data_IF_698381052732
#
_entry.id   IF_698381052732
#
_cell.length_a   1.000
_cell.length_b   1.000
_cell.length_c   1.000
_cell.angle_alpha   90.00
_cell.angle_beta   90.00
_cell.angle_gamma   90.00
#
_symmetry.space_group_name_H-M   'P 1'
#
loop_
_entity.id
_entity.type
_entity.pdbx_description
1 polymer ?
#
# COMPACT_ATOMS: atom_id res chain seq x y z
N UNK A 1 0.09 -16.67 -26.10
CA UNK A 1 1.03 -17.38 -24.65
C UNK A 1 0.65 -17.15 -23.28
N UNK A 2 0.78 -17.83 -22.82
CA UNK A 2 -0.06 -18.31 -20.88
C UNK A 2 0.53 -17.35 -20.20
N UNK A 3 -0.35 -16.34 -19.61
CA UNK A 3 0.07 -15.35 -18.79
C UNK A 3 -0.84 -16.81 -17.16
N UNK A 4 0.21 -17.20 -17.03
CA UNK A 4 0.06 -18.18 -15.70
C UNK A 4 -0.02 -17.69 -14.62
N UNK A 5 -0.63 -18.02 -13.87
CA UNK A 5 -1.08 -18.60 -12.37
C UNK A 5 -0.31 -16.86 -11.52
N UNK A 6 -1.41 -16.55 -10.76
CA UNK A 6 -2.49 -17.00 -9.77
C UNK A 6 -1.24 -17.79 -9.00
N UNK A 7 0.29 -17.96 -8.99
CA UNK A 7 1.21 -18.75 -8.77
C UNK A 7 1.29 -18.93 -7.05
N UNK A 8 0.51 -20.01 -6.81
CA UNK A 8 0.42 -20.71 -5.30
C UNK A 8 0.79 -20.03 -4.43
N UNK A 9 -0.15 -20.13 -3.45
CA UNK A 9 -0.33 -20.35 -1.88
C UNK A 9 1.15 -20.27 -1.50
N UNK A 10 1.38 -19.50 -0.68
CA UNK A 10 2.66 -19.41 0.86
C UNK A 10 1.47 -18.35 1.48
N UNK A 11 0.87 -18.95 2.16
CA UNK A 11 0.29 -18.20 3.70
C UNK A 11 1.43 -19.33 4.40
N UNK A 12 1.89 -18.66 5.35
CA UNK A 12 1.68 -17.84 6.19
C UNK A 12 3.21 -17.11 6.57
N UNK A 13 4.11 -17.49 5.52
CA UNK A 13 5.28 -16.81 6.06
C UNK A 13 5.68 -16.31 5.07
N UNK A 14 5.05 -15.31 4.27
CA UNK A 14 4.94 -14.29 3.46
C UNK A 14 4.50 -12.35 4.48
N UNK A 15 3.81 -13.11 5.64
CA UNK A 15 3.16 -12.19 6.28
C UNK A 15 4.18 -11.02 6.38
N UNK A 16 5.41 -11.07 6.48
CA UNK A 16 5.64 -9.88 7.62
C UNK A 16 6.10 -8.92 6.03
N UNK A 17 6.61 -9.18 4.78
CA UNK A 17 7.28 -8.65 3.59
C UNK A 17 6.21 -8.68 2.40
N UNK A 18 6.43 -7.21 1.46
CA UNK A 18 5.40 -7.00 -0.03
C UNK A 18 5.84 -8.48 -0.59
N UNK A 19 5.28 -8.69 -1.31
CA UNK A 19 5.79 -9.50 -2.79
C UNK A 19 6.51 -9.14 -3.56
N UNK A 20 7.91 -9.25 -3.55
CA UNK A 20 9.01 -9.19 -4.41
C UNK A 20 9.26 -8.44 -5.41
N UNK A 21 7.77 -9.66 -6.56
CA UNK A 21 7.54 -9.13 -7.99
C UNK A 21 6.63 -7.95 -7.74
N UNK A 22 6.07 -7.64 -6.90
CA UNK A 22 5.19 -6.18 -6.69
C UNK A 22 5.94 -4.90 -6.72
N UNK A 23 7.02 -5.06 -5.52
CA UNK A 23 8.15 -3.90 -5.90
C UNK A 23 8.51 -3.77 -7.14
N UNK A 24 8.95 -5.07 -7.84
CA UNK A 24 9.41 -4.59 -8.86
C UNK A 24 8.74 -4.04 -9.59
N UNK A 25 7.64 -4.29 -9.74
CA UNK A 25 6.46 -3.44 -10.91
C UNK A 25 6.35 -2.00 -10.82
N UNK A 26 6.62 -1.90 -8.72
CA UNK A 26 6.16 -0.63 -8.37
C UNK A 26 7.30 0.42 -8.65
N UNK A 27 8.87 -0.06 -8.86
CA UNK A 27 10.07 0.26 -9.02
C UNK A 27 9.95 0.59 -10.49
N UNK A 28 9.49 -0.19 -11.53
CA UNK A 28 9.45 0.10 -12.96
C UNK A 28 8.30 1.05 -13.30
N UNK A 29 7.16 1.53 -12.33
CA UNK A 29 6.47 2.51 -12.77
C UNK A 29 7.24 4.11 -12.09
N UNK A 30 8.08 3.76 -11.12
CA UNK A 30 8.59 4.79 -10.42
C UNK A 30 9.51 5.68 -11.78
N UNK A 31 10.53 4.59 -12.01
CA UNK A 31 11.09 4.90 -12.91
C UNK A 31 11.31 5.62 -14.56
N UNK A 32 9.83 4.64 -14.72
CA UNK A 32 9.43 5.21 -16.28
C UNK A 32 8.09 6.79 -15.84
N UNK A 33 8.19 6.74 -14.63
CA UNK A 33 7.25 8.55 -14.69
C UNK A 33 8.85 9.40 -14.00
N UNK A 34 9.56 8.54 -13.60
CA UNK A 34 10.94 10.04 -13.28
C UNK A 34 11.64 10.59 -14.71
N UNK A 35 11.80 9.25 -15.93
CA UNK A 35 12.20 9.73 -17.43
C UNK A 35 11.01 10.36 -17.80
N UNK A 36 9.17 9.95 -17.53
CA UNK A 36 8.55 11.03 -18.72
C UNK A 36 8.43 12.67 -17.73
N UNK A 37 9.14 12.72 -16.49
CA UNK A 37 9.55 14.01 -15.85
C UNK A 37 10.19 14.32 -16.59
N UNK A 38 11.56 13.94 -17.33
CA UNK A 38 12.64 15.07 -17.80
C UNK A 38 12.08 15.04 -19.19
N UNK A 39 11.46 14.36 -19.77
CA UNK A 39 10.61 14.56 -21.54
C UNK A 39 9.66 15.17 -21.19
N UNK A 40 8.11 14.46 -20.85
CA UNK A 40 6.96 15.09 -20.92
C UNK A 40 6.16 15.58 -19.77
N UNK A 41 6.72 16.50 -18.85
CA UNK A 41 6.64 16.80 -17.46
C UNK A 41 4.88 16.91 -17.17
N UNK A 42 3.81 17.08 -18.30
CA UNK A 42 2.75 17.28 -18.06
C UNK A 42 2.01 16.14 -17.86
N UNK A 43 2.67 14.56 -18.67
CA UNK A 43 1.92 13.65 -19.20
C UNK A 43 2.89 12.56 -17.24
N UNK A 44 3.72 13.16 -16.90
CA UNK A 44 4.06 12.79 -15.58
C UNK A 44 3.26 13.15 -14.48
N UNK A 45 2.74 14.16 -14.68
CA UNK A 45 2.06 14.62 -14.07
C UNK A 45 0.71 14.62 -13.57
N UNK A 46 -0.07 13.73 -14.61
CA UNK A 46 -1.30 13.12 -15.13
C UNK A 46 -1.37 11.56 -14.75
N UNK A 47 0.00 11.31 -14.77
CA UNK A 47 0.27 9.60 -13.85
C UNK A 47 0.03 9.94 -12.27
N UNK A 48 0.69 10.66 -11.93
CA UNK A 48 1.12 11.08 -10.82
C UNK A 48 -0.53 11.12 -9.62
N UNK A 49 -1.37 12.06 -10.42
CA UNK A 49 -2.55 12.70 -10.34
C UNK A 49 -3.30 11.22 -10.45
N UNK A 50 -3.12 10.35 -10.96
CA UNK A 50 -4.02 8.96 -10.97
C UNK A 50 -3.54 8.10 -9.90
N UNK A 51 -2.41 7.43 -9.57
CA UNK A 51 -1.74 7.33 -8.53
C UNK A 51 -2.21 7.75 -7.42
N UNK A 52 -1.90 8.91 -6.74
CA UNK A 52 -2.32 9.60 -5.80
C UNK A 52 -4.32 9.02 -5.26
N UNK A 53 -4.79 9.25 -6.61
CA UNK A 53 -6.28 9.11 -6.27
C UNK A 53 -6.67 7.49 -5.80
N UNK A 54 -6.07 6.79 -6.37
CA UNK A 54 -6.45 5.38 -5.82
C UNK A 54 -5.20 4.96 -4.72
N UNK A 55 -4.12 5.79 -4.35
CA UNK A 55 -3.23 5.73 -3.42
C UNK A 55 -4.18 5.72 -1.81
N UNK A 56 -4.46 6.01 -2.08
CA UNK A 56 -5.00 7.04 -0.37
C UNK A 56 -6.59 6.16 0.41
N UNK A 57 -7.28 5.56 -1.22
CA UNK A 57 -8.49 4.74 -0.39
C UNK A 57 -8.05 3.52 -0.31
N UNK A 58 -6.71 3.12 -1.44
CA UNK A 58 -6.28 1.47 -0.94
C UNK A 58 -5.07 1.92 0.55
N UNK A 59 -4.89 2.65 1.14
CA UNK A 59 -4.36 2.65 2.28
C UNK A 59 -5.16 2.44 3.55
N UNK A 60 -6.66 3.46 3.32
CA UNK A 60 -7.61 3.27 4.26
C UNK A 60 -8.45 1.52 4.81
N UNK A 61 -8.54 1.18 3.38
CA UNK A 61 -8.91 -0.32 3.45
C UNK A 61 -8.14 -1.15 3.77
N UNK A 62 -6.78 -1.29 3.54
CA UNK A 62 -5.66 -2.04 4.34
C UNK A 62 -5.26 -1.90 5.85
N UNK A 63 -5.35 -0.45 6.31
CA UNK A 63 -5.19 -0.25 7.70
C UNK A 63 -6.92 -0.51 8.44
N UNK A 64 -7.99 -0.28 7.64
CA UNK A 64 -9.37 -1.17 8.20
C UNK A 64 -8.83 -2.88 8.38
N UNK A 65 -8.64 -3.16 7.17
CA UNK A 65 -8.32 -4.63 7.51
C UNK A 65 -7.27 -5.29 8.47
N UNK A 66 -6.10 -4.57 8.49
CA UNK A 66 -5.37 -4.73 9.47
C UNK A 66 -5.66 -4.45 10.81
N UNK A 67 -6.52 -3.57 10.98
CA UNK A 67 -7.59 -3.19 12.38
C UNK A 67 -8.46 -4.32 12.67
N UNK A 68 -9.07 -5.00 11.85
CA UNK A 68 -9.95 -6.05 11.73
C UNK A 68 -9.24 -7.99 12.03
N UNK A 69 -8.11 -7.51 11.75
CA UNK A 69 -7.28 -8.58 12.17
C UNK A 69 -6.60 -8.28 13.37
N UNK A 70 -6.97 -7.37 13.95
CA UNK A 70 -6.79 -7.54 15.50
C UNK A 70 -4.96 -6.70 15.99
N UNK A 71 -4.67 -6.06 14.56
CA UNK A 71 -2.93 -5.69 14.37
C UNK A 71 -3.43 -4.08 15.66
N UNK A 72 -2.55 -3.87 15.96
CA UNK A 72 -2.01 -2.65 16.92
C UNK A 72 -1.57 -0.98 15.73
N UNK A 73 -1.79 0.43 16.45
CA UNK A 73 -1.91 1.26 15.73
C UNK A 73 0.25 1.45 16.23
N UNK A 74 0.86 0.24 17.11
CA UNK A 74 2.28 0.47 16.60
C UNK A 74 2.71 -0.31 14.90
N UNK A 75 2.01 -1.92 15.17
CA UNK A 75 2.23 -1.89 14.01
C UNK A 75 2.01 -1.98 12.44
N UNK A 76 0.39 -1.54 12.38
CA UNK A 76 -0.03 -0.23 11.13
C UNK A 76 1.05 0.68 11.20
N UNK A 77 1.40 2.00 12.11
CA UNK A 77 2.69 2.61 11.84
C UNK A 77 3.78 2.29 11.50
N UNK A 78 4.29 1.23 12.21
CA UNK A 78 5.87 0.70 11.66
C UNK A 78 5.77 0.18 10.38
N UNK A 79 4.80 -0.51 9.88
CA UNK A 79 4.51 -0.85 8.37
C UNK A 79 4.36 0.47 7.66
N UNK A 80 3.21 1.63 7.85
CA UNK A 80 3.42 2.72 7.36
C UNK A 80 4.95 3.65 7.59
N UNK A 81 5.68 3.05 8.05
CA UNK A 81 6.77 4.20 8.26
C UNK A 81 6.54 5.54 8.85
N UNK A 82 5.71 5.42 9.98
CA UNK A 82 4.85 7.02 11.13
C UNK A 82 5.35 5.66 12.01
N UNK A 83 4.60 7.26 13.19
CA UNK A 83 4.75 6.83 14.57
C UNK A 83 3.06 6.56 14.67
N UNK A 84 3.38 5.46 15.81
CA UNK A 84 1.75 5.27 16.23
C UNK A 84 0.73 6.22 16.50
N UNK A 85 1.15 7.76 17.02
CA UNK A 85 0.37 8.49 17.30
C UNK A 85 -0.22 9.28 16.06
N UNK A 86 0.88 9.14 15.12
CA UNK A 86 0.37 9.68 13.61
C UNK A 86 -0.16 8.72 13.02
N UNK A 87 -0.19 7.28 13.45
CA UNK A 87 -1.00 6.48 12.70
C UNK A 87 -2.14 6.52 13.16
N UNK A 88 -2.61 6.44 14.77
CA UNK A 88 -3.73 6.57 15.45
C UNK A 88 -4.46 8.00 15.09
N UNK A 89 -4.05 9.23 14.70
CA UNK A 89 -4.58 10.51 14.29
C UNK A 89 -5.17 10.22 13.24
N UNK A 90 -3.90 9.87 12.29
CA UNK A 90 -4.70 9.84 10.63
C UNK A 90 -6.05 8.81 10.62
N UNK A 91 -6.18 7.60 11.42
CA UNK A 91 -6.80 6.57 11.01
C UNK A 91 -8.08 6.11 11.43
N UNK A 92 -7.71 6.90 13.53
CA UNK A 92 -9.18 6.71 13.99
C UNK A 92 -10.59 6.75 13.52
N UNK A 93 -10.63 7.70 12.43
CA UNK A 93 -12.30 7.85 12.40
C UNK A 93 -12.81 6.51 10.72
N UNK A 94 -11.44 6.12 10.50
CA UNK A 94 -12.04 5.17 9.11
C UNK A 94 -11.50 3.47 9.98
N UNK A 95 -11.17 3.62 10.84
CA UNK A 95 -11.46 1.60 11.48
C UNK A 95 -12.08 1.93 12.59
N UNK A 96 -12.41 0.50 13.10
CA UNK A 96 -13.66 0.26 14.08
C UNK A 96 -13.09 0.25 14.89
N UNK A 97 -13.94 0.80 16.07
CA UNK A 97 -13.57 0.87 17.72
C UNK A 97 -13.69 -0.19 18.08
N UNK A 98 -12.44 -0.98 17.81
CA UNK A 98 -12.06 -2.21 19.61
C UNK A 98 -12.99 -3.74 18.00
N UNK A 99 -11.93 -4.13 17.74
CA UNK A 99 -12.26 -5.61 17.72
C UNK A 99 -13.33 -6.86 18.05
N UNK A 100 -14.20 -7.24 17.42
CA UNK A 100 -15.01 -7.86 17.89
C UNK A 100 -14.10 -8.69 19.14
N UNK A 101 -15.03 -9.73 20.05
CA UNK A 101 -14.42 -10.19 21.33
C UNK A 101 -14.21 -11.42 20.55
#
# INVERSE_FOLDING_TARGET
MATSEWGGHIGPILAATPPGWLLGRSDTLRDNVAELATTWPLQALGILAEVERWQRPLIERAVMAAREAGLSWAEIGNALGISRQSAHERFRNVAPSKPPA
#
